data_IF_788911444232
#
_entry.id   IF_788911444232
#
_cell.length_a   1.000
_cell.length_b   1.000
_cell.length_c   1.000
_cell.angle_alpha   90.00
_cell.angle_beta   90.00
_cell.angle_gamma   90.00
#
_symmetry.space_group_name_H-M   'P 1'
#
loop_
_entity.id
_entity.type
_entity.pdbx_description
1 polymer ?
#
# COMPACT_ATOMS: atom_id res chain seq x y z
N UNK A 1 -11.80 30.48 5.43
CA UNK A 1 -11.62 28.60 5.35
C UNK A 1 -11.12 28.13 4.04
N UNK A 2 -12.31 28.36 2.97
CA UNK A 2 -11.69 27.56 1.41
C UNK A 2 -10.73 27.67 0.99
N UNK A 3 -9.67 29.14 0.92
CA UNK A 3 -8.59 29.38 0.67
C UNK A 3 -7.31 28.73 1.68
N UNK A 4 -7.43 28.64 2.93
CA UNK A 4 -6.87 28.02 3.67
C UNK A 4 -6.84 26.49 3.39
N UNK A 5 -8.23 25.71 2.89
CA UNK A 5 -8.05 24.51 2.72
C UNK A 5 -7.62 23.98 1.40
N UNK A 6 -7.44 24.33 0.33
CA UNK A 6 -6.92 24.60 -0.89
C UNK A 6 -5.17 24.98 -0.85
N UNK A 7 -4.46 25.78 0.20
CA UNK A 7 -3.58 26.22 0.23
C UNK A 7 -2.76 25.01 0.90
N UNK A 8 -3.71 24.52 2.24
CA UNK A 8 -2.62 23.15 2.79
C UNK A 8 -3.01 22.28 1.77
N UNK A 9 -3.71 21.59 1.03
CA UNK A 9 -3.97 20.63 -0.09
C UNK A 9 -2.60 21.07 -1.21
N UNK A 10 -2.55 21.96 -1.52
CA UNK A 10 -1.39 22.13 -2.23
C UNK A 10 0.16 22.20 -1.91
N UNK A 11 0.08 22.59 -0.58
CA UNK A 11 1.39 22.42 0.31
C UNK A 11 1.61 21.24 0.33
N UNK A 12 0.65 19.99 1.18
CA UNK A 12 0.77 18.78 1.19
C UNK A 12 1.21 17.80 0.14
N UNK A 13 0.59 18.43 -1.32
CA UNK A 13 1.17 17.44 -2.38
C UNK A 13 2.61 18.06 -2.67
N UNK A 14 2.87 19.40 -2.74
CA UNK A 14 4.24 19.40 -3.16
C UNK A 14 4.83 19.23 -1.69
N UNK A 15 5.10 19.00 -0.45
CA UNK A 15 5.92 18.35 0.41
C UNK A 15 6.21 16.89 0.11
N UNK A 16 4.78 16.24 0.04
CA UNK A 16 5.18 15.06 -0.18
C UNK A 16 5.48 14.27 -1.33
N UNK A 17 5.57 15.30 -2.69
CA UNK A 17 6.79 14.97 -3.72
C UNK A 17 7.90 15.29 -3.43
N UNK A 18 7.95 15.88 -2.42
CA UNK A 18 9.23 16.76 -2.64
C UNK A 18 10.35 15.25 -1.51
N UNK A 19 9.73 15.15 -1.03
CA UNK A 19 9.98 13.74 0.15
C UNK A 19 10.62 12.88 -0.89
N UNK A 20 9.38 12.07 -1.42
CA UNK A 20 9.45 10.75 -2.38
C UNK A 20 10.57 11.66 -3.36
N UNK A 21 10.67 12.27 -4.02
CA UNK A 21 12.04 12.62 -4.50
C UNK A 21 13.47 12.66 -4.36
N UNK A 22 13.29 13.31 -3.18
CA UNK A 22 14.88 12.85 -2.15
C UNK A 22 14.71 11.83 -1.92
N UNK A 23 13.64 11.18 -1.98
CA UNK A 23 14.18 9.68 -0.79
C UNK A 23 14.49 8.56 -2.73
N UNK A 24 14.13 8.95 -3.65
CA UNK A 24 14.40 8.30 -4.86
C UNK A 24 15.88 8.37 -5.10
N UNK A 25 16.19 10.00 -4.95
CA UNK A 25 17.67 10.66 -5.04
C UNK A 25 18.73 9.67 -4.10
N UNK A 26 18.38 9.54 -3.13
CA UNK A 26 19.01 8.71 -1.89
C UNK A 26 19.57 7.02 -2.70
N UNK A 27 18.45 6.89 -3.78
CA UNK A 27 19.05 5.20 -4.39
C UNK A 27 20.22 4.99 -4.91
N UNK A 28 21.09 6.35 -5.65
CA UNK A 28 22.01 6.64 -5.67
C UNK A 28 23.00 7.27 -5.28
N UNK A 29 22.70 7.69 -3.63
CA UNK A 29 24.15 7.82 -3.24
C UNK A 29 25.55 6.99 -2.20
N UNK A 30 26.23 7.59 -2.10
CA UNK A 30 27.26 6.64 -1.81
C UNK A 30 26.83 6.38 -0.03
N UNK A 31 26.22 7.06 1.17
CA UNK A 31 25.77 7.39 1.84
C UNK A 31 24.40 6.84 2.44
N UNK A 32 23.92 6.26 3.34
CA UNK A 32 22.33 6.50 4.08
C UNK A 32 22.10 7.51 4.34
N UNK A 33 20.32 7.39 3.73
CA UNK A 33 19.91 8.58 3.89
C UNK A 33 20.18 9.72 5.19
N UNK A 34 20.21 10.92 5.03
CA UNK A 34 20.14 11.13 6.56
C UNK A 34 18.58 11.36 7.37
N UNK A 35 18.94 11.96 8.87
CA UNK A 35 18.38 11.29 9.57
C UNK A 35 17.11 13.05 9.23
N UNK A 36 17.56 13.92 8.78
CA UNK A 36 16.85 15.26 8.36
C UNK A 36 15.62 14.69 7.16
N UNK A 37 16.03 13.38 6.56
CA UNK A 37 14.70 13.20 5.61
C UNK A 37 13.75 12.41 6.11
N UNK A 38 14.32 11.16 6.86
CA UNK A 38 13.33 10.60 7.89
C UNK A 38 12.09 11.42 8.45
N UNK A 39 13.01 12.74 9.26
CA UNK A 39 12.17 13.19 10.23
C UNK A 39 11.41 14.72 8.93
N UNK A 40 11.63 14.71 7.69
CA UNK A 40 11.05 15.53 6.97
C UNK A 40 9.41 14.41 6.19
N UNK A 41 10.07 12.87 6.16
CA UNK A 41 8.60 11.77 6.03
C UNK A 41 7.90 11.93 6.81
N UNK A 42 8.25 12.06 8.53
CA UNK A 42 7.31 11.43 9.30
C UNK A 42 6.55 12.78 9.20
N UNK A 43 7.09 14.17 9.25
CA UNK A 43 6.46 15.28 9.39
C UNK A 43 5.18 15.49 8.24
N UNK A 44 5.53 15.20 7.42
CA UNK A 44 4.86 15.25 5.84
C UNK A 44 3.77 14.04 6.34
N UNK A 45 3.88 12.83 6.46
CA UNK A 45 2.83 11.60 7.13
C UNK A 45 2.28 12.18 8.13
N UNK A 46 2.31 12.87 8.80
CA UNK A 46 1.51 12.85 10.07
C UNK A 46 0.31 14.42 9.56
N UNK A 47 1.45 15.61 8.55
CA UNK A 47 0.48 16.33 8.47
C UNK A 47 -0.94 16.36 6.83
N UNK A 48 -0.65 14.61 6.42
CA UNK A 48 -1.85 14.36 5.87
C UNK A 48 -2.34 13.19 6.61
N UNK A 49 -2.12 12.51 7.55
CA UNK A 49 -3.07 12.33 8.63
C UNK A 49 -4.10 13.12 9.58
N UNK A 50 -3.41 14.50 9.92
CA UNK A 50 -4.46 15.77 10.23
C UNK A 50 -5.73 15.87 9.09
N UNK A 51 -4.71 16.13 8.13
CA UNK A 51 -5.54 16.03 6.46
C UNK A 51 -6.81 14.80 6.79
N UNK A 52 -6.32 13.34 6.77
CA UNK A 52 -7.31 12.49 6.71
C UNK A 52 -8.60 12.36 8.43
N UNK A 53 -7.75 13.50 9.30
CA UNK A 53 -8.58 13.63 10.18
C UNK A 53 -9.74 14.89 9.94
N UNK A 54 -9.36 15.72 9.31
CA UNK A 54 -10.16 16.74 8.27
C UNK A 54 -11.72 16.47 7.91
N UNK A 55 -11.12 15.31 7.15
CA UNK A 55 -12.32 14.55 6.50
C UNK A 55 -13.62 14.00 7.01
N UNK A 56 -13.42 13.98 8.53
CA UNK A 56 -13.95 13.13 9.61
C UNK A 56 -15.69 14.34 9.56
N UNK A 57 -17.09 13.75 9.52
CA UNK A 57 -17.95 14.56 9.66
C UNK A 57 -18.03 15.18 10.86
N UNK A 58 -17.78 14.45 12.12
CA UNK A 58 -18.13 14.82 13.23
C UNK A 58 -17.04 16.31 13.29
N UNK A 59 -16.25 16.94 12.25
CA UNK A 59 -15.09 18.42 12.37
C UNK A 59 -16.02 18.85 11.55
N UNK A 60 -17.18 18.90 10.80
CA UNK A 60 -17.68 19.85 9.38
C UNK A 60 -18.00 20.96 10.34
N UNK A 61 -18.48 20.76 11.52
CA UNK A 61 -19.37 22.23 12.15
C UNK A 61 -18.39 22.89 12.96
N UNK A 62 -17.38 22.51 13.31
CA UNK A 62 -15.98 23.08 14.29
C UNK A 62 -15.15 23.66 13.42
N UNK A 63 -15.54 24.94 13.00
CA UNK A 63 -15.00 25.49 12.13
C UNK A 63 -13.30 25.77 13.02
N UNK A 64 -13.37 26.65 14.13
CA UNK A 64 -12.36 26.88 15.25
C UNK A 64 -11.23 24.86 15.15
N UNK A 65 -11.66 24.36 15.37
CA UNK A 65 -10.92 23.38 15.25
C UNK A 65 -10.50 22.66 13.69
N UNK A 66 -11.01 23.07 12.83
CA UNK A 66 -10.87 22.76 11.39
C UNK A 66 -9.66 23.90 10.85
N UNK A 67 -9.66 25.48 11.47
CA UNK A 67 -8.96 26.55 11.21
C UNK A 67 -7.19 25.59 11.94
N UNK A 68 -7.35 25.24 12.96
CA UNK A 68 -6.59 25.24 13.91
C UNK A 68 -5.48 23.82 12.87
N UNK A 69 -6.03 22.90 12.28
CA UNK A 69 -5.69 21.98 11.84
C UNK A 69 -5.17 22.28 10.77
N UNK A 70 -5.78 22.94 10.22
CA UNK A 70 -4.98 23.53 8.44
C UNK A 70 -3.60 24.28 8.65
N UNK A 71 -3.31 25.45 9.99
CA UNK A 71 -2.55 26.13 10.20
C UNK A 71 -1.64 24.86 10.46
N UNK A 72 -1.81 23.61 11.24
CA UNK A 72 -1.15 22.71 11.81
C UNK A 72 0.01 21.81 10.80
N UNK A 73 -1.17 21.76 9.29
CA UNK A 73 -0.61 21.41 8.70
C UNK A 73 0.43 21.63 7.55
N UNK A 74 0.06 23.33 7.47
CA UNK A 74 1.09 24.37 7.04
C UNK A 74 2.29 24.29 7.42
N UNK A 75 2.33 24.55 8.93
CA UNK A 75 3.57 24.50 9.67
C UNK A 75 4.28 23.05 9.61
N UNK A 76 3.87 22.29 9.71
CA UNK A 76 4.29 20.93 9.43
C UNK A 76 5.02 20.46 7.86
N UNK A 77 4.50 21.18 6.91
CA UNK A 77 4.93 21.42 5.54
C UNK A 77 6.17 22.22 5.56
N UNK A 78 6.41 23.05 5.96
CA UNK A 78 7.05 24.56 5.91
C UNK A 78 8.25 23.82 6.64
N UNK A 79 7.87 22.91 7.72
CA UNK A 79 9.00 22.36 8.54
C UNK A 79 9.99 21.49 8.28
N UNK A 80 8.98 20.46 7.43
CA UNK A 80 9.76 19.41 6.09
C UNK A 80 10.61 19.96 5.10
N UNK A 81 10.10 20.92 4.67
CA UNK A 81 10.63 21.57 3.58
C UNK A 81 12.18 22.24 4.60
N UNK A 82 12.09 23.15 5.35
CA UNK A 82 13.22 23.21 5.89
C UNK A 82 13.99 22.52 5.86
N UNK A 83 14.17 21.18 6.86
CA UNK A 83 14.84 19.85 6.92
C UNK A 83 15.12 19.28 5.33
N UNK A 84 14.08 19.66 4.53
CA UNK A 84 14.78 19.16 3.16
C UNK A 84 15.84 19.75 2.38
N UNK A 85 15.45 21.00 2.37
CA UNK A 85 16.40 22.25 1.85
C UNK A 85 18.14 22.07 2.40
N UNK A 86 18.10 21.57 3.88
CA UNK A 86 19.33 21.73 4.76
C UNK A 86 19.92 20.49 4.56
N UNK A 87 19.57 19.62 3.62
CA UNK A 87 20.55 18.19 3.18
C UNK A 87 20.35 18.12 2.21
N UNK A 88 20.71 18.42 1.15
CA UNK A 88 20.93 18.00 -0.56
C UNK A 88 21.39 16.85 -0.31
N UNK A 89 20.73 15.77 -1.17
CA UNK A 89 21.64 14.56 -1.71
C UNK A 89 22.88 14.39 -2.46
N UNK A 90 23.84 13.96 -1.66
CA UNK A 90 25.11 13.18 -2.57
C UNK A 90 24.49 12.10 -3.60
N UNK A 91 24.91 12.03 -4.71
CA UNK A 91 24.48 11.35 -5.59
C UNK A 91 25.88 11.07 -6.20
N UNK A 92 26.23 9.43 -6.31
CA UNK A 92 27.45 8.73 -7.01
C UNK A 92 26.88 8.71 -7.85
N UNK A 93 27.56 9.59 -9.44
CA UNK A 93 27.29 9.78 -10.64
C UNK A 93 27.87 8.07 -11.91
N UNK A 94 28.71 7.33 -11.03
CA UNK A 94 28.66 6.08 -11.58
C UNK A 94 27.95 4.86 -11.78
N UNK A 95 27.47 5.14 -10.75
CA UNK A 95 26.06 4.25 -10.00
C UNK A 95 24.82 4.97 -11.00
N UNK A 96 24.68 6.11 -10.91
CA UNK A 96 23.52 6.66 -11.82
C UNK A 96 23.96 6.41 -13.17
N UNK A 97 24.56 6.37 -13.87
CA UNK A 97 25.13 5.88 -15.18
C UNK A 97 25.06 4.59 -15.72
N UNK A 98 25.36 4.09 -14.46
CA UNK A 98 25.55 2.16 -14.69
C UNK A 98 23.80 1.52 -14.30
N UNK A 99 23.13 2.48 -13.61
CA UNK A 99 21.64 2.23 -13.18
C UNK A 99 20.71 2.37 -14.62
N UNK A 100 21.12 4.10 -15.48
CA UNK A 100 20.98 4.00 -16.48
C UNK A 100 20.80 3.10 -17.87
N UNK A 101 21.72 2.45 -18.06
CA UNK A 101 22.23 1.31 -18.67
C UNK A 101 21.47 0.10 -18.37
N UNK A 102 21.59 0.02 -17.04
CA UNK A 102 20.57 -1.46 -17.03
C UNK A 102 19.41 -2.00 -16.67
N UNK A 103 18.24 -0.35 -16.79
CA UNK A 103 17.30 -0.18 -16.62
C UNK A 103 16.38 -0.95 -17.65
N UNK A 104 16.75 -0.76 -19.20
CA UNK A 104 16.34 -1.20 -19.83
C UNK A 104 16.04 -2.75 -19.91
N UNK A 105 16.76 -3.56 -19.71
CA UNK A 105 16.94 -4.88 -19.60
C UNK A 105 16.33 -5.43 -18.43
N UNK A 106 16.38 -4.53 -17.26
CA UNK A 106 15.15 -4.62 -15.94
C UNK A 106 13.98 -4.69 -16.66
N UNK A 107 13.07 -3.59 -17.13
CA UNK A 107 12.09 -3.77 -17.55
C UNK A 107 11.61 -4.86 -18.32
N UNK A 108 12.19 -4.95 -19.49
CA UNK A 108 11.98 -6.34 -20.42
C UNK A 108 11.90 -7.26 -19.29
N UNK A 109 12.48 -7.71 -18.27
CA UNK A 109 12.74 -8.61 -17.35
C UNK A 109 11.52 -8.42 -16.72
N UNK A 110 10.51 -7.51 -16.20
CA UNK A 110 9.43 -7.08 -15.43
C UNK A 110 8.16 -7.58 -16.20
N UNK A 111 7.91 -7.01 -17.85
CA UNK A 111 7.31 -7.59 -19.08
C UNK A 111 7.14 -8.91 -19.30
N UNK A 112 8.17 -9.55 -19.42
CA UNK A 112 8.53 -11.03 -19.40
C UNK A 112 7.69 -11.92 -18.07
N UNK A 113 7.89 -11.14 -16.85
CA UNK A 113 7.21 -11.60 -15.13
C UNK A 113 6.34 -11.56 -15.57
N UNK A 114 5.60 -10.35 -15.59
CA UNK A 114 3.88 -9.97 -15.80
C UNK A 114 3.69 -10.99 -16.71
N UNK A 115 3.58 -11.29 -18.18
CA UNK A 115 3.31 -12.43 -18.65
C UNK A 115 2.74 -14.05 -18.10
N UNK A 116 3.96 -14.14 -17.44
CA UNK A 116 3.82 -15.34 -16.92
C UNK A 116 2.77 -15.16 -15.99
N UNK A 117 3.27 -14.17 -15.26
CA UNK A 117 1.92 -13.73 -14.06
C UNK A 117 0.13 -14.20 -14.67
N UNK A 118 0.42 -13.36 -15.51
CA UNK A 118 -1.25 -13.08 -16.65
C UNK A 118 -1.38 -14.72 -17.02
N UNK A 119 -0.42 -16.03 -17.95
CA UNK A 119 -0.39 -17.23 -17.76
C UNK A 119 -1.25 -18.06 -16.64
N UNK A 120 -0.39 -18.00 -15.42
CA UNK A 120 -0.98 -18.44 -13.85
C UNK A 120 -2.21 -18.41 -13.83
N UNK A 121 -1.97 -16.89 -13.22
CA UNK A 121 -3.49 -16.32 -12.52
C UNK A 121 -4.38 -15.00 -13.35
N UNK A 122 -4.32 -14.87 -14.66
CA UNK A 122 -5.45 -14.37 -15.51
C UNK A 122 -4.90 -12.89 -15.23
N UNK A 123 -5.62 -11.98 -15.96
CA UNK A 123 -4.86 -10.67 -16.27
C UNK A 123 -5.58 -9.30 -14.77
N UNK A 124 -6.72 -10.13 -14.35
CA UNK A 124 -6.96 -9.10 -13.35
C UNK A 124 -5.89 -9.92 -11.96
N UNK A 125 -5.27 -10.90 -11.90
CA UNK A 125 -4.09 -10.85 -10.78
C UNK A 125 -3.18 -9.78 -10.88
N UNK A 126 -2.56 -9.18 -12.43
CA UNK A 126 -1.88 -8.11 -12.76
C UNK A 126 -2.18 -6.79 -12.84
N UNK A 127 -3.59 -6.37 -12.81
CA UNK A 127 -4.20 -4.66 -13.01
C UNK A 127 -3.21 -4.14 -12.22
N UNK A 128 -2.89 -4.36 -10.88
CA UNK A 128 -2.44 -3.52 -10.01
C UNK A 128 -0.72 -3.00 -10.68
N UNK A 129 -0.70 -3.96 -11.23
CA UNK A 129 1.25 -3.61 -11.61
C UNK A 129 1.44 -3.54 -13.11
N UNK A 130 0.36 -3.53 -13.65
CA UNK A 130 0.30 -4.09 -15.28
C UNK A 130 1.10 -2.76 -15.90
N UNK A 131 0.81 -1.57 -15.94
CA UNK A 131 1.06 -0.07 -15.99
C UNK A 131 2.76 0.18 -15.45
N UNK A 132 3.21 -0.71 -14.55
CA UNK A 132 4.69 -0.57 -14.06
C UNK A 132 5.78 -0.59 -14.94
N UNK A 133 5.42 -1.15 -15.91
CA UNK A 133 7.01 -1.05 -17.13
C UNK A 133 6.40 0.06 -17.99
N UNK A 134 5.34 0.27 -18.37
CA UNK A 134 5.31 1.81 -18.89
C UNK A 134 5.46 2.82 -18.41
N UNK A 135 5.67 2.86 -17.12
CA UNK A 135 5.41 4.17 -16.47
C UNK A 135 7.04 3.95 -16.00
N UNK A 136 7.56 3.44 -15.84
CA UNK A 136 9.28 2.91 -15.87
C UNK A 136 9.81 3.36 -17.12
N UNK A 137 9.41 2.76 -18.67
CA UNK A 137 9.90 3.07 -19.84
C UNK A 137 9.78 4.98 -19.69
N UNK A 138 8.67 5.65 -18.82
CA UNK A 138 8.56 6.63 -18.98
C UNK A 138 9.70 8.10 -18.37
N UNK A 139 9.35 7.46 -17.37
CA UNK A 139 10.90 7.99 -16.65
C UNK A 139 12.19 7.71 -16.34
N UNK A 140 12.37 6.41 -17.20
CA UNK A 140 13.87 6.63 -18.07
C UNK A 140 14.58 6.92 -18.93
N UNK A 141 13.43 7.48 -19.62
CA UNK A 141 13.07 8.90 -21.35
C UNK A 141 13.50 10.06 -20.05
N UNK A 142 12.82 10.55 -18.93
CA UNK A 142 12.78 11.54 -18.37
C UNK A 142 14.29 11.76 -17.79
N UNK A 143 14.48 10.53 -17.05
CA UNK A 143 15.77 10.58 -16.84
C UNK A 143 17.55 10.77 -17.56
N UNK A 144 17.21 9.90 -18.93
CA UNK A 144 18.40 10.01 -19.77
C UNK A 144 18.24 11.30 -20.34
N UNK A 145 16.90 11.79 -20.68
CA UNK A 145 17.43 13.32 -21.07
C UNK A 145 17.47 14.62 -19.73
N UNK A 146 17.75 14.33 -19.04
CA UNK A 146 18.10 15.14 -17.86
C UNK A 146 19.39 15.01 -17.62
N UNK A 147 19.93 13.38 -17.63
CA UNK A 147 21.53 13.19 -17.64
C UNK A 147 22.11 13.73 -18.53
N UNK A 148 21.99 13.93 -19.42
CA UNK A 148 22.74 14.37 -21.28
C UNK A 148 22.35 16.28 -20.80
N UNK A 149 21.10 16.90 -20.33
CA UNK A 149 21.15 18.32 -20.26
C UNK A 149 22.04 19.00 -18.90
N UNK A 150 21.50 18.12 -17.67
CA UNK A 150 21.70 19.01 -16.21
C UNK A 150 22.59 17.78 -15.47
N UNK A 151 22.88 16.67 -15.77
CA UNK A 151 24.13 15.77 -15.68
C UNK A 151 22.86 14.68 -14.43
N UNK A 152 24.13 13.66 -13.65
CA UNK A 152 23.92 12.48 -12.79
C UNK A 152 22.67 13.51 -11.59
N UNK A 153 23.23 14.41 -11.22
CA UNK A 153 21.82 14.66 -9.94
C UNK A 153 20.49 14.84 -9.98
N UNK A 154 20.54 14.92 -10.96
CA UNK A 154 19.31 15.63 -11.73
C UNK A 154 18.49 14.22 -12.44
N UNK A 155 19.17 13.17 -13.20
CA UNK A 155 18.78 12.34 -13.47
C UNK A 155 18.71 11.37 -12.28
N UNK A 156 18.96 11.00 -10.92
CA UNK A 156 19.00 10.61 -10.48
C UNK A 156 17.44 10.04 -9.60
N UNK A 157 16.86 10.92 -9.48
CA UNK A 157 15.57 10.53 -8.78
C UNK A 157 14.92 10.16 -9.77
N UNK A 158 14.18 10.56 -11.27
CA UNK A 158 13.55 9.89 -12.28
C UNK A 158 14.26 8.16 -12.72
N UNK A 159 15.52 7.83 -12.65
CA UNK A 159 16.24 6.49 -12.81
C UNK A 159 15.73 5.62 -11.67
N UNK A 160 15.54 6.43 -10.41
CA UNK A 160 15.79 5.63 -9.39
C UNK A 160 13.93 5.14 -9.04
N UNK A 161 13.33 6.14 -9.38
CA UNK A 161 11.66 5.91 -9.59
C UNK A 161 11.12 4.98 -10.63
N UNK A 162 12.27 4.58 -11.52
CA UNK A 162 11.80 3.32 -12.80
C UNK A 162 12.07 2.32 -12.15
N UNK A 163 13.41 2.60 -11.11
CA UNK A 163 13.80 0.95 -10.77
C UNK A 163 12.94 0.51 -9.59
N UNK A 164 12.35 1.20 -8.89
CA UNK A 164 11.25 1.22 -8.07
C UNK A 164 9.78 0.34 -8.61
N UNK A 165 9.27 0.80 -9.97
CA UNK A 165 8.49 0.30 -10.67
C UNK A 165 8.29 -0.81 -11.09
N UNK A 166 10.12 -1.26 -11.35
CA UNK A 166 10.14 -2.76 -11.98
C UNK A 166 10.15 -3.60 -10.75
N UNK A 167 10.79 -3.32 -9.55
CA UNK A 167 10.82 -3.89 -8.20
C UNK A 167 9.48 -4.40 -8.01
N UNK A 168 8.48 -3.44 -7.93
CA UNK A 168 7.38 -3.51 -7.48
C UNK A 168 6.43 -4.43 -8.19
N UNK A 169 7.18 -4.84 -9.62
CA UNK A 169 5.96 -6.22 -10.56
C UNK A 169 7.08 -7.37 -9.60
N UNK A 170 8.33 -7.14 -9.79
CA UNK A 170 8.96 -8.63 -8.84
C UNK A 170 8.05 -8.44 -7.24
N UNK A 171 7.92 -7.84 -6.59
CA UNK A 171 7.40 -8.01 -5.26
C UNK A 171 6.29 -8.31 -5.59
N UNK A 172 5.06 -7.65 -6.33
CA UNK A 172 3.76 -8.38 -6.57
C UNK A 172 3.34 -9.58 -7.20
N UNK A 173 4.31 -9.93 -8.07
CA UNK A 173 4.46 -11.40 -8.38
C UNK A 173 4.88 -12.58 -7.14
N UNK A 174 5.42 -11.90 -6.55
CA UNK A 174 5.94 -12.79 -5.34
C UNK A 174 4.77 -12.84 -4.26
N UNK A 175 4.04 -12.04 -3.73
CA UNK A 175 3.17 -11.61 -2.85
C UNK A 175 1.96 -12.52 -3.50
N UNK A 176 1.39 -12.30 -4.98
CA UNK A 176 0.41 -13.21 -5.48
C UNK A 176 0.37 -14.66 -5.11
N UNK A 177 2.00 -15.28 -5.48
CA UNK A 177 2.19 -16.28 -5.38
C UNK A 177 2.04 -16.89 -3.76
N UNK A 178 2.22 -16.01 -2.95
CA UNK A 178 2.18 -16.28 -1.57
C UNK A 178 0.82 -16.17 -1.16
N UNK A 179 0.22 -15.38 -1.86
CA UNK A 179 -1.51 -15.30 -0.99
C UNK A 179 -1.86 -16.69 -2.03
N UNK A 180 -1.74 -17.27 -2.60
CA UNK A 180 -2.17 -18.33 -3.42
C UNK A 180 -2.17 -19.39 -2.09
N UNK A 181 -0.95 -19.56 -1.82
CA UNK A 181 -0.22 -20.45 -1.15
C UNK A 181 -0.70 -20.46 0.40
N UNK A 182 -0.91 -19.21 0.62
CA UNK A 182 -1.35 -18.76 1.91
C UNK A 182 -3.11 -19.04 1.89
N UNK A 183 -4.16 -19.04 1.17
CA UNK A 183 -4.80 -19.24 0.74
C UNK A 183 -5.77 -20.69 0.46
N UNK A 184 -4.65 -21.82 0.21
CA UNK A 184 -4.88 -23.32 0.21
C UNK A 184 -4.73 -23.66 1.76
N UNK A 185 -3.32 -23.38 2.16
CA UNK A 185 -3.28 -23.32 3.99
C UNK A 185 -4.94 -23.31 5.05
N UNK A 186 -5.06 -21.77 4.19
CA UNK A 186 -6.48 -21.51 5.18
C UNK A 186 -7.80 -21.92 4.76
N UNK A 187 -7.93 -22.29 3.71
CA UNK A 187 -9.31 -22.96 3.17
C UNK A 187 -8.68 -24.50 3.71
N UNK A 188 -7.89 -25.01 4.35
CA UNK A 188 -7.93 -26.35 4.33
C UNK A 188 -8.42 -26.23 6.15
N UNK A 189 -7.49 -24.86 7.27
CA UNK A 189 -8.27 -24.84 8.13
C UNK A 189 -9.35 -24.35 8.45
N UNK A 190 -10.05 -23.46 7.09
CA UNK A 190 -11.94 -23.64 7.49
C UNK A 190 -12.42 -24.99 7.00
N UNK A 191 -12.09 -25.91 6.52
CA UNK A 191 -12.82 -27.02 6.24
C UNK A 191 -12.80 -27.63 7.50
N UNK A 192 -11.54 -27.80 8.01
CA UNK A 192 -11.71 -28.14 9.78
C UNK A 192 -12.70 -27.76 10.16
N UNK A 193 -12.35 -26.47 10.97
CA UNK A 193 -13.18 -25.33 11.69
C UNK A 193 -15.15 -25.66 11.20
N UNK A 194 -14.86 -26.08 10.02
CA UNK A 194 -16.70 -26.71 9.30
C UNK A 194 -17.10 -27.79 10.00
N UNK A 195 -15.83 -29.13 9.62
CA UNK A 195 -16.04 -30.14 10.36
C UNK A 195 -16.82 -30.45 11.54
N UNK A 196 -15.60 -29.55 12.41
CA UNK A 196 -15.69 -29.65 13.89
C UNK A 196 -17.09 -28.68 14.17
N UNK A 197 -17.79 -27.80 13.49
CA UNK A 197 -19.31 -27.46 14.13
C UNK A 197 -20.11 -27.95 13.41
N UNK A 198 -19.81 -28.80 12.26
CA UNK A 198 -21.07 -29.28 11.68
C UNK A 198 -22.33 -30.15 12.01
N UNK A 199 -22.00 -30.70 13.18
CA UNK A 199 -23.23 -31.22 14.00
C UNK A 199 -23.94 -30.62 15.31
N UNK A 200 -23.55 -29.26 15.08
CA UNK A 200 -24.20 -28.35 15.92
C UNK A 200 -25.38 -27.46 15.27
N UNK A 201 -26.44 -27.36 16.04
CA UNK A 201 -27.89 -26.70 15.57
C UNK A 201 -27.12 -25.24 15.89
N UNK A 202 -26.32 -24.50 16.64
CA UNK A 202 -26.50 -23.51 17.34
C UNK A 202 -25.29 -22.82 16.29
N UNK A 203 -24.72 -23.51 15.90
CA UNK A 203 -23.58 -22.87 14.60
C UNK A 203 -24.13 -23.43 13.14
N UNK A 204 -25.18 -23.83 12.58
CA UNK A 204 -25.84 -23.92 11.56
C UNK A 204 -25.37 -22.64 10.39
N UNK A 205 -25.83 -21.18 11.04
CA UNK A 205 -25.64 -20.01 10.15
C UNK A 205 -24.29 -19.53 9.78
N UNK A 206 -23.32 -20.05 11.01
CA UNK A 206 -21.90 -19.54 10.55
C UNK A 206 -21.29 -20.23 9.67
N UNK A 207 -21.77 -21.67 9.79
CA UNK A 207 -21.02 -22.79 9.04
C UNK A 207 -21.65 -22.54 7.79
N UNK A 208 -22.49 -22.58 7.27
CA UNK A 208 -23.29 -22.51 6.11
C UNK A 208 -22.72 -20.66 5.23
N UNK A 209 -22.68 -19.96 6.10
CA UNK A 209 -21.88 -18.60 5.46
C UNK A 209 -20.44 -18.87 5.27
N UNK A 210 -19.66 -19.80 5.78
CA UNK A 210 -18.28 -19.68 6.28
C UNK A 210 -18.32 -21.16 4.78
N UNK A 211 -19.13 -22.04 4.54
CA UNK A 211 -19.30 -23.34 3.54
C UNK A 211 -18.80 -22.20 1.91
N UNK A 212 -20.20 -21.27 2.20
CA UNK A 212 -20.46 -20.71 0.96
C UNK A 212 -19.19 -19.57 0.42
N UNK A 213 -18.60 -19.12 1.36
CA UNK A 213 -17.76 -18.08 1.31
C UNK A 213 -16.35 -18.91 0.87
N UNK A 214 -15.88 -20.09 1.68
CA UNK A 214 -15.19 -21.25 0.75
C UNK A 214 -14.96 -21.64 -0.12
N UNK A 215 -16.66 -21.95 -0.68
CA UNK A 215 -16.49 -22.30 -1.94
C UNK A 215 -16.64 -21.42 -3.15
N UNK A 216 -16.79 -19.65 -3.04
CA UNK A 216 -16.85 -18.42 -3.44
C UNK A 216 -15.33 -18.11 -4.23
N UNK A 217 -14.53 -18.22 -2.55
CA UNK A 217 -13.14 -18.11 -2.93
C UNK A 217 -12.37 -18.88 -3.47
N UNK A 218 -12.74 -20.14 -3.39
CA UNK A 218 -11.98 -20.91 -4.10
C UNK A 218 -12.26 -20.71 -5.92
N UNK A 219 -13.29 -20.78 -6.61
CA UNK A 219 -13.50 -19.80 -7.37
C UNK A 219 -13.02 -18.61 -7.87
N UNK A 220 -12.79 -17.80 -7.13
CA UNK A 220 -12.05 -16.69 -7.43
C UNK A 220 -10.24 -16.60 -7.26
N UNK A 221 -9.67 -17.54 -6.35
CA UNK A 221 -7.77 -17.76 -6.15
C UNK A 221 -7.38 -17.30 -7.44
N UNK A 222 -7.84 -18.17 -8.66
CA UNK A 222 -7.44 -18.50 -9.65
C UNK A 222 -7.00 -16.86 -10.37
N UNK A 223 -8.12 -16.21 -10.08
CA UNK A 223 -7.78 -15.04 -10.65
C UNK A 223 -7.58 -13.71 -9.82
N UNK A 224 -7.78 -13.68 -8.43
CA UNK A 224 -7.67 -13.20 -7.44
C UNK A 224 -7.14 -14.00 -5.88
N UNK A 225 -5.91 -14.22 -6.01
CA UNK A 225 -5.92 -14.31 -4.53
C UNK A 225 -5.87 -13.77 -3.37
N UNK A 226 -5.54 -12.36 -3.50
CA UNK A 226 -5.93 -11.16 -2.47
C UNK A 226 -7.71 -11.09 -2.28
N UNK A 227 -8.39 -11.41 -2.96
CA UNK A 227 -9.86 -11.17 -2.96
C UNK A 227 -10.17 -12.94 -2.02
N UNK A 228 -9.87 -13.69 -2.92
CA UNK A 228 -9.95 -15.07 -2.27
C UNK A 228 -9.67 -14.97 -1.01
N UNK A 229 -8.67 -14.41 -0.53
CA UNK A 229 -7.84 -14.19 1.23
C UNK A 229 -9.21 -13.24 2.16
N UNK A 230 -9.41 -12.23 1.28
CA UNK A 230 -10.41 -11.16 2.41
C UNK A 230 -11.63 -11.87 2.20
N UNK A 231 -12.39 -12.81 1.08
CA UNK A 231 -13.60 -13.36 1.33
C UNK A 231 -13.71 -14.30 2.40
N UNK A 232 -12.49 -15.27 2.50
CA UNK A 232 -12.41 -16.39 3.22
C UNK A 232 -12.11 -15.66 4.92
N UNK A 233 -11.37 -14.76 5.05
CA UNK A 233 -10.95 -13.89 6.51
C UNK A 233 -12.33 -13.95 7.35
N UNK A 234 -13.12 -12.84 6.31
CA UNK A 234 -14.02 -12.48 6.78
C UNK A 234 -15.26 -13.61 6.98
N UNK A 235 -15.51 -14.58 6.20
CA UNK A 235 -16.55 -15.48 6.99
C UNK A 235 -16.21 -16.55 8.34
N UNK A 236 -14.21 -16.85 8.16
CA UNK A 236 -13.66 -17.22 8.99
C UNK A 236 -13.66 -16.44 10.51
N UNK A 237 -13.36 -15.25 10.42
CA UNK A 237 -13.69 -14.55 11.52
C UNK A 237 -15.04 -14.64 12.30
N UNK A 238 -16.29 -15.35 11.55
CA UNK A 238 -17.67 -15.37 12.51
C UNK A 238 -17.83 -16.53 12.77
N UNK A 239 -16.87 -17.90 11.88
CA UNK A 239 -16.81 -18.95 12.41
C UNK A 239 -15.87 -19.16 13.69
N UNK A 240 -14.88 -18.54 13.75
CA UNK A 240 -14.03 -18.08 14.79
C UNK A 240 -14.52 -18.12 15.91
N UNK A 241 -14.88 -16.53 15.59
CA UNK A 241 -16.25 -15.78 17.13
C UNK A 241 -17.17 -16.97 17.17
N UNK A 242 -17.79 -17.90 17.02
CA UNK A 242 -18.62 -18.54 17.11
C UNK A 242 -18.31 -20.28 17.71
N UNK A 243 -17.12 -20.53 17.86
CA UNK A 243 -16.03 -21.11 17.96
C UNK A 243 -15.39 -21.38 19.50
N UNK A 244 -15.52 -19.58 19.58
CA UNK A 244 -14.38 -18.84 20.34
C UNK A 244 -14.44 -19.39 22.17
N UNK A 245 -15.47 -19.23 22.64
CA UNK A 245 -15.85 -20.08 24.20
C UNK A 245 -15.63 -21.43 24.05
N UNK A 246 -15.05 -22.25 22.99
CA UNK A 246 -15.02 -23.96 23.46
C UNK A 246 -13.49 -24.12 23.06
N UNK A 247 -13.03 -23.20 22.62
CA UNK A 247 -11.81 -23.59 22.30
C UNK A 247 -10.52 -22.80 23.20
N UNK A 248 -9.45 -23.40 23.63
CA UNK A 248 -8.57 -23.23 24.36
C UNK A 248 -8.05 -21.93 24.27
N UNK A 249 -7.30 -21.37 24.94
CA UNK A 249 -6.99 -19.68 24.67
C UNK A 249 -5.57 -19.90 24.02
N UNK A 250 -4.90 -21.11 23.92
CA UNK A 250 -4.15 -20.88 22.87
C UNK A 250 -4.39 -21.28 21.77
N UNK A 251 -5.35 -22.02 21.43
CA UNK A 251 -5.84 -22.47 19.83
C UNK A 251 -6.22 -20.68 19.48
N UNK A 252 -7.03 -20.30 19.97
CA UNK A 252 -7.78 -18.98 20.15
C UNK A 252 -6.29 -18.04 19.48
N UNK A 253 -5.65 -17.80 20.57
CA UNK A 253 -4.34 -16.93 19.74
C UNK A 253 -3.81 -17.76 18.52
N UNK A 254 -3.31 -18.79 18.42
CA UNK A 254 -3.17 -19.37 16.79
C UNK A 254 -3.73 -18.73 15.70
N UNK A 255 -4.99 -19.52 16.06
CA UNK A 255 -6.22 -18.80 14.99
C UNK A 255 -6.18 -17.01 14.60
N UNK A 256 -5.89 -16.73 15.95
CA UNK A 256 -6.26 -14.91 15.33
C UNK A 256 -4.99 -14.55 15.18
N UNK A 257 -3.74 -15.29 15.00
CA UNK A 257 -2.59 -15.27 14.38
C UNK A 257 -2.67 -15.24 13.01
N UNK A 258 -2.93 -16.72 12.58
CA UNK A 258 -2.85 -17.13 11.31
C UNK A 258 -4.17 -15.93 10.47
N UNK A 259 -4.83 -15.54 11.08
CA UNK A 259 -5.73 -14.80 10.51
C UNK A 259 -5.61 -12.94 10.49
N UNK A 260 -4.52 -12.46 11.35
CA UNK A 260 -3.60 -11.76 11.14
C UNK A 260 -2.79 -11.86 9.87
N UNK A 261 -1.78 -12.76 10.29
CA UNK A 261 -0.84 -12.81 9.15
C UNK A 261 -1.01 -13.09 7.56
N UNK A 262 -2.68 -13.85 7.41
CA UNK A 262 -3.08 -13.31 5.94
C UNK A 262 -3.60 -12.06 5.77
N UNK A 263 -4.23 -11.49 7.06
CA UNK A 263 -5.07 -9.99 6.60
C UNK A 263 -3.95 -8.93 6.26
N UNK A 264 -2.77 -9.37 6.78
CA UNK A 264 -1.51 -8.38 7.08
C UNK A 264 -0.70 -8.50 5.44
N UNK A 265 -0.23 -10.03 4.75
CA UNK A 265 0.14 -9.88 3.43
C UNK A 265 -0.73 -9.37 2.45
N UNK A 266 -2.17 -9.48 2.44
CA UNK A 266 -3.19 -8.71 1.75
C UNK A 266 -2.87 -7.06 2.25
N UNK A 267 -3.34 -6.82 3.17
CA UNK A 267 -2.52 -5.43 3.42
C UNK A 267 -1.96 -4.77 2.65
N UNK A 268 -0.33 -5.52 3.21
CA UNK A 268 0.61 -4.55 2.82
C UNK A 268 1.07 -4.63 1.28
N UNK A 269 0.43 -5.94 0.78
CA UNK A 269 0.81 -6.27 -0.80
C UNK A 269 -0.18 -5.19 -1.75
N UNK A 270 -1.54 -4.51 -1.17
CA UNK A 270 -2.61 -3.89 -1.88
C UNK A 270 -1.55 -2.29 -1.17
N UNK A 271 -1.04 -2.16 -0.47
CA UNK A 271 -0.87 -0.69 0.16
C UNK A 271 0.70 -0.39 -0.37
N UNK A 272 1.11 -1.28 -1.05
CA UNK A 272 2.81 -1.30 -1.28
C UNK A 272 1.86 -1.29 -3.19
N UNK A 273 1.05 -1.68 -3.72
CA UNK A 273 0.71 -1.43 -5.35
C UNK A 273 0.19 0.05 -5.23
N UNK A 274 -0.93 0.23 -4.20
CA UNK A 274 -0.90 1.78 -4.18
C UNK A 274 -0.18 2.94 -4.50
N UNK A 275 0.85 2.63 -3.22
CA UNK A 275 2.52 3.46 -2.98
C UNK A 275 2.65 3.58 -4.49
N UNK A 276 3.37 2.53 -5.35
CA UNK A 276 3.57 2.51 -6.48
C UNK A 276 2.78 3.18 -7.38
N UNK A 277 1.48 2.96 -7.59
CA UNK A 277 0.91 3.51 -8.67
C UNK A 277 0.85 5.03 -8.33
N UNK A 278 0.79 5.37 -7.02
CA UNK A 278 1.22 7.03 -6.70
C UNK A 278 2.62 7.43 -7.15
N UNK A 279 3.43 6.45 -6.56
CA UNK A 279 4.99 7.01 -7.52
C UNK A 279 4.58 7.02 -8.96
N UNK A 280 4.42 6.26 -9.51
CA UNK A 280 4.26 6.27 -11.13
C UNK A 280 3.50 7.61 -11.77
N UNK A 281 2.50 8.45 -10.94
CA UNK A 281 1.31 8.94 -11.33
C UNK A 281 1.37 10.54 -10.65
N UNK A 282 2.55 10.40 -9.72
CA UNK A 282 2.39 11.56 -8.68
C UNK A 282 1.78 13.01 -8.79
N UNK A 283 2.02 13.48 -9.92
CA UNK A 283 1.30 14.68 -10.37
C UNK A 283 0.01 14.63 -10.88
N UNK A 284 -0.61 13.63 -11.14
CA UNK A 284 -2.36 13.86 -10.91
C UNK A 284 -2.86 13.00 -9.80
N UNK A 285 -2.13 12.53 -8.85
CA UNK A 285 -2.93 11.71 -7.60
C UNK A 285 -3.15 13.19 -6.74
N UNK A 286 -4.24 13.11 -6.67
CA UNK A 286 -4.31 14.32 -5.33
C UNK A 286 -4.29 13.67 -4.34
N UNK A 287 -5.01 14.63 -3.32
CA UNK A 287 -5.04 15.06 -1.70
C UNK A 287 -5.68 13.73 -1.55
N UNK A 288 -6.94 13.07 -1.24
CA UNK A 288 -7.18 12.31 -0.75
C UNK A 288 -6.94 11.02 -1.10
N UNK A 289 -6.16 10.77 -1.85
CA UNK A 289 -5.74 9.52 -2.43
C UNK A 289 -4.39 9.16 -1.09
N UNK A 290 -3.72 10.40 -1.23
CA UNK A 290 -2.30 10.53 -0.32
C UNK A 290 -2.85 10.30 0.94
N UNK A 291 -3.89 10.83 1.58
CA UNK A 291 -4.56 10.93 2.92
C UNK A 291 -4.59 9.59 3.59
N UNK A 292 -5.40 8.71 2.55
CA UNK A 292 -5.48 7.56 3.08
C UNK A 292 -4.44 6.18 2.69
N UNK A 293 -3.41 6.42 1.94
CA UNK A 293 -2.34 5.92 1.94
C UNK A 293 -1.68 6.14 3.20
N UNK A 294 -1.12 7.55 3.74
CA UNK A 294 -0.62 7.59 4.91
C UNK A 294 -1.00 7.14 6.03
N UNK A 295 -2.57 6.92 6.01
CA UNK A 295 -3.18 6.56 7.19
C UNK A 295 -3.26 4.81 7.65
N UNK A 296 -3.65 4.85 6.08
CA UNK A 296 -3.04 2.57 5.97
C UNK A 296 -1.47 2.59 6.08
N UNK A 297 -0.21 3.58 5.73
CA UNK A 297 1.02 3.22 6.17
C UNK A 297 1.49 3.17 7.70
N UNK A 298 0.80 3.86 8.42
CA UNK A 298 0.88 4.33 10.17
C UNK A 298 -0.06 3.21 10.34
N UNK A 299 -0.96 2.66 9.90
CA UNK A 299 -2.05 1.97 10.50
C UNK A 299 -0.95 -0.02 10.26
N UNK A 300 -0.24 0.24 9.41
CA UNK A 300 0.37 -0.94 8.96
C UNK A 300 1.65 -0.80 10.48
N UNK A 301 2.32 -0.02 10.40
CA UNK A 301 3.26 -0.14 11.15
C UNK A 301 2.95 -0.25 13.03
N UNK A 302 1.63 0.59 13.10
CA UNK A 302 0.89 -0.06 14.13
C UNK A 302 0.13 -1.25 14.69
N UNK A 303 -0.02 -2.11 13.22
CA UNK A 303 -0.36 -3.44 13.44
C UNK A 303 1.07 -4.43 14.25
N UNK A 304 2.02 -4.26 13.35
CA UNK A 304 3.44 -4.62 13.58
C UNK A 304 3.32 -4.59 15.20
N UNK A 305 3.74 -3.52 15.43
CA UNK A 305 3.87 -3.40 17.26
C UNK A 305 2.78 -3.86 18.05
N UNK A 306 1.29 -3.89 17.93
CA UNK A 306 0.42 -4.39 18.58
C UNK A 306 0.50 -6.33 18.44
N UNK A 307 0.81 -7.02 17.12
CA UNK A 307 0.75 -7.71 17.21
C UNK A 307 1.81 -9.07 17.84
N UNK A 308 3.06 -8.22 18.45
CA UNK A 308 4.36 -8.99 19.15
C UNK A 308 3.30 -9.57 20.58
N UNK A 309 2.25 -9.14 21.27
CA UNK A 309 1.46 -9.03 22.27
C UNK A 309 0.12 -9.23 22.13
N UNK A 310 -1.11 -9.23 21.17
CA UNK A 310 -1.88 -9.00 21.04
C UNK A 310 -2.39 -9.14 19.05
N UNK A 311 -2.34 -10.31 18.65
CA UNK A 311 -2.59 -10.81 17.24
C UNK A 311 -3.89 -10.89 17.07
N UNK A 312 -5.07 -10.84 17.94
CA UNK A 312 -6.30 -10.77 17.93
C UNK A 312 -7.09 -9.17 17.89
N UNK A 313 -5.92 -8.42 18.45
CA UNK A 313 -6.28 -7.05 18.84
C UNK A 313 -5.37 -6.79 17.58
N UNK A 314 -4.47 -7.27 16.76
CA UNK A 314 -3.67 -6.43 15.83
C UNK A 314 -4.94 -6.79 14.25
N UNK A 315 -4.99 -8.00 14.40
CA UNK A 315 -5.99 -8.06 12.87
C UNK A 315 -7.49 -7.07 12.77
N UNK A 316 -8.39 -6.38 13.74
CA UNK A 316 -8.63 -5.35 13.05
C UNK A 316 -8.18 -4.27 12.17
N UNK A 317 -7.11 -3.88 13.11
CA UNK A 317 -6.11 -2.92 12.40
C UNK A 317 -5.47 -3.42 10.68
N UNK A 318 -5.02 -4.28 10.57
CA UNK A 318 -4.40 -4.79 9.53
C UNK A 318 -5.82 -4.78 8.45
N UNK A 319 -7.17 -5.19 9.12
CA UNK A 319 -8.45 -5.03 8.03
C UNK A 319 -8.48 -3.84 7.56
N UNK A 320 -8.12 -2.75 8.46
CA UNK A 320 -8.49 -1.74 7.68
C UNK A 320 -7.37 -0.85 7.63
N UNK A 321 -5.89 -1.18 7.68
CA UNK A 321 -4.89 -1.37 6.31
C UNK A 321 -5.98 -1.38 5.43
N UNK A 322 -5.73 -2.26 4.87
CA UNK A 322 -6.36 -3.42 3.46
C UNK A 322 -7.46 -1.94 3.02
N UNK A 323 -8.20 -1.66 3.67
CA UNK A 323 -9.47 -0.98 3.56
C UNK A 323 -9.50 0.29 3.04
N UNK A 324 -8.53 1.24 3.57
CA UNK A 324 -7.67 2.57 3.35
C UNK A 324 -6.98 2.13 1.92
N UNK A 325 -6.25 1.31 1.89
CA UNK A 325 -4.98 0.70 0.61
C UNK A 325 -5.89 0.80 -0.33
N UNK A 326 -7.21 -0.06 -0.39
CA UNK A 326 -8.00 0.15 -1.73
C UNK A 326 -9.12 1.08 -2.22
N UNK A 327 -9.33 1.92 -0.89
CA UNK A 327 -10.34 3.11 -0.85
C UNK A 327 -8.84 4.07 -1.97
N UNK A 328 -7.62 4.41 -1.28
CA UNK A 328 -6.80 5.15 -1.27
C UNK A 328 -6.17 4.77 -2.94
N UNK A 329 -6.13 3.74 -3.50
CA UNK A 329 -6.03 3.05 -5.14
C UNK A 329 -7.14 3.74 -5.79
N UNK A 330 -8.29 3.10 -5.22
CA UNK A 330 -9.12 3.85 -5.86
C UNK A 330 -10.02 5.24 -6.51
N UNK A 331 -9.25 6.34 -4.97
CA UNK A 331 -9.12 7.40 -5.58
C UNK A 331 -8.41 7.65 -6.35
N UNK A 332 -6.74 7.23 -6.43
CA UNK A 332 -5.96 7.66 -7.24
C UNK A 332 -6.04 7.11 -9.16
N UNK A 333 -6.43 6.12 -8.96
CA UNK A 333 -7.02 5.49 -10.58
C UNK A 333 -8.58 6.40 -10.89
N UNK A 334 -9.27 7.26 -10.16
CA UNK A 334 -10.03 8.21 -10.26
C UNK A 334 -8.86 9.35 -10.89
N UNK A 335 -8.13 9.90 -10.36
CA UNK A 335 -7.38 10.82 -10.46
C UNK A 335 -6.85 10.87 -11.78
N UNK A 336 -6.15 9.77 -12.30
CA UNK A 336 -5.52 9.42 -13.80
C UNK A 336 -6.53 9.36 -14.79
N UNK A 337 -7.66 9.22 -14.54
CA UNK A 337 -8.67 8.68 -15.22
C UNK A 337 -8.88 6.86 -15.88
N UNK A 338 -8.12 6.04 -14.91
CA UNK A 338 -7.77 4.48 -15.27
C UNK A 338 -8.74 4.30 -14.55
N UNK A 339 -9.77 4.73 -13.79
CA UNK A 339 -11.15 3.87 -13.31
C UNK A 339 -12.06 3.52 -14.41
N UNK A 340 -11.71 1.69 -14.27
CA UNK A 340 -12.63 0.92 -15.24
C UNK A 340 -14.35 1.70 -14.67
N UNK A 341 -15.19 0.67 -15.19
CA UNK A 341 -16.16 1.11 -15.18
C UNK A 341 -16.86 0.55 -13.67
N UNK A 342 -17.14 0.69 -13.12
CA UNK A 342 -18.45 0.22 -11.67
C UNK A 342 -19.05 -0.92 -12.15
N UNK A 343 -18.69 -2.10 -12.15
CA UNK A 343 -19.36 -3.30 -12.25
C UNK A 343 -20.87 -3.04 -10.90
#
# INVERSE_FOLDING_TARGET
MAELDRRARGLLIETDDAVRTRAEAYAFAPDAPPAALGEAATRTAEALRIRFRLDEPALERNDLERRRLLEEIELRCARAGERLAASPPGVDEAAVRTGATELPGRIAAAEGTLRRLVERFGADAVAPVAGHPAAARARLARGGELLRREGPAAAAAPLAGAGLLVDGVARWTDEVERAATVFAEAAQETEADLREAGSEHALRDASARADAALAEARATVAGDPFGALRRLGEADAALAAALASRREREDRNRRARSMFEQALLTAAATLAAAQDHLTAHRESVGTAARTRLAQAAHLLERSWEVAHNDPATALPIARRVDALAVEGRALALRDTGESGPVA
#
